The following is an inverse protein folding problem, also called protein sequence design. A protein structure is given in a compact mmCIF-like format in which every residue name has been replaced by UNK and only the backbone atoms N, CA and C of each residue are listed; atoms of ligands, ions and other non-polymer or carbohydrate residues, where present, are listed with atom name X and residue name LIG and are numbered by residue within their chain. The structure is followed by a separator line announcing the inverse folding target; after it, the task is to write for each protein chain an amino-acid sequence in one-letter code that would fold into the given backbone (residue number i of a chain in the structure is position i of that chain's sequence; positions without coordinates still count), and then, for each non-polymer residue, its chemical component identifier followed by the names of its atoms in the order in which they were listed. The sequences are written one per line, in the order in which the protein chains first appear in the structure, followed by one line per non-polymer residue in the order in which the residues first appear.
data_IF_768868759554
#
_entry.id   IF_768868759554
#
_cell.length_a   1.000
_cell.length_b   1.000
_cell.length_c   1.000
_cell.angle_alpha   90.00
_cell.angle_beta   90.00
_cell.angle_gamma   90.00
#
_symmetry.space_group_name_H-M   'P 1'
#
loop_
_entity.id
_entity.type
_entity.pdbx_description
1 polymer ?
#
# COMPACT_ATOMS: atom_id res chain seq x y z
N UNK A 1 48.92 13.72 -49.39
CA UNK A 1 47.69 13.58 -47.94
C UNK A 1 48.03 14.29 -47.07
N UNK A 2 48.52 15.80 -46.68
CA UNK A 2 49.17 15.78 -45.04
C UNK A 2 47.93 15.45 -43.95
N UNK A 3 47.60 14.64 -43.28
CA UNK A 3 47.04 14.29 -42.02
C UNK A 3 47.57 15.16 -40.74
N UNK A 4 46.50 16.36 -40.49
CA UNK A 4 46.18 16.73 -39.36
C UNK A 4 45.98 16.17 -37.97
N UNK A 5 47.37 16.19 -37.63
CA UNK A 5 47.16 15.27 -35.99
C UNK A 5 46.53 16.63 -34.89
N UNK A 6 45.20 16.92 -34.62
CA UNK A 6 44.68 17.69 -33.76
C UNK A 6 45.62 17.13 -32.88
N UNK A 7 46.30 18.21 -31.91
CA UNK A 7 46.45 18.08 -30.18
C UNK A 7 45.24 17.97 -29.35
N UNK A 8 45.12 16.77 -28.68
CA UNK A 8 44.50 16.21 -27.69
C UNK A 8 44.84 17.32 -26.66
N UNK A 9 44.37 18.67 -25.76
CA UNK A 9 44.53 19.32 -24.32
C UNK A 9 43.89 18.51 -23.75
N UNK A 10 44.83 17.65 -22.85
CA UNK A 10 44.68 17.84 -21.78
C UNK A 10 43.87 18.36 -20.55
N UNK A 11 43.43 17.91 -20.04
CA UNK A 11 43.00 18.59 -18.16
C UNK A 11 44.06 19.37 -17.53
N UNK A 12 43.85 20.77 -17.17
CA UNK A 12 44.93 21.25 -16.24
C UNK A 12 44.31 20.82 -14.58
N UNK A 13 45.81 21.23 -13.78
CA UNK A 13 45.66 20.71 -12.45
C UNK A 13 44.27 21.85 -11.47
N UNK A 14 44.22 22.61 -12.29
CA UNK A 14 43.28 23.68 -11.94
C UNK A 14 41.84 23.45 -12.09
N UNK A 15 41.75 22.93 -13.34
CA UNK A 15 40.38 22.79 -13.58
C UNK A 15 39.75 21.61 -12.59
N UNK A 16 40.80 20.91 -12.44
CA UNK A 16 40.04 19.33 -11.49
C UNK A 16 39.93 20.00 -10.39
N UNK A 17 41.13 20.95 -9.54
CA UNK A 17 40.89 21.48 -8.31
C UNK A 17 39.48 22.41 -8.44
N UNK A 18 39.16 22.98 -9.15
CA UNK A 18 37.78 23.88 -9.40
C UNK A 18 36.53 23.22 -9.48
N UNK A 19 36.94 21.99 -10.48
CA UNK A 19 35.50 20.93 -10.06
C UNK A 19 35.58 20.50 -8.97
N UNK A 20 36.62 19.76 -8.13
CA UNK A 20 36.53 19.13 -7.01
C UNK A 20 35.69 19.99 -5.34
N UNK A 21 36.17 21.61 -5.94
CA UNK A 21 35.70 22.36 -5.10
C UNK A 21 33.89 23.03 -5.13
N UNK A 22 33.54 22.74 -6.58
CA UNK A 22 32.22 22.75 -6.80
C UNK A 22 31.55 21.42 -6.31
N UNK A 23 31.95 20.17 -6.62
CA UNK A 23 31.75 19.18 -5.50
C UNK A 23 31.26 19.45 -4.21
N UNK A 24 32.44 19.65 -3.85
CA UNK A 24 32.47 19.39 -1.79
C UNK A 24 31.05 21.10 -1.65
N UNK A 25 31.10 22.01 -2.46
CA UNK A 25 29.63 23.26 -1.58
C UNK A 25 28.69 22.38 -2.64
N UNK A 26 28.59 21.82 -3.66
CA UNK A 26 27.05 20.86 -3.93
C UNK A 26 26.77 20.01 -2.65
N UNK A 27 27.95 18.96 -2.74
CA UNK A 27 27.78 18.19 -1.88
C UNK A 27 26.59 18.53 -0.41
N UNK A 28 26.46 20.00 -0.12
CA UNK A 28 26.69 20.23 1.44
C UNK A 28 24.63 20.40 1.68
N UNK A 29 24.34 20.33 -0.08
CA UNK A 29 22.72 20.84 -0.07
C UNK A 29 22.12 19.77 -1.13
N UNK A 30 22.20 18.59 -0.56
CA UNK A 30 21.50 17.07 -0.17
C UNK A 30 20.87 16.91 0.77
N UNK A 31 19.57 17.00 0.75
CA UNK A 31 18.42 16.90 2.08
C UNK A 31 17.75 15.86 0.78
N UNK A 32 17.68 14.81 1.31
CA UNK A 32 16.82 13.59 0.82
C UNK A 32 15.36 13.39 1.56
N UNK A 33 14.55 14.37 1.43
CA UNK A 33 13.37 14.85 2.26
C UNK A 33 12.37 13.59 1.03
N UNK A 34 11.88 12.39 1.22
CA UNK A 34 11.22 11.61 1.19
C UNK A 34 9.95 10.72 1.79
N UNK A 35 10.48 11.30 3.27
CA UNK A 35 9.71 10.77 4.22
C UNK A 35 8.27 11.36 4.66
N UNK A 36 7.82 12.61 4.55
CA UNK A 36 7.08 13.40 4.94
C UNK A 36 5.87 13.39 4.15
N UNK A 37 5.56 12.76 2.92
CA UNK A 37 4.15 12.84 2.71
C UNK A 37 3.61 11.09 2.31
N UNK A 38 4.36 9.79 3.14
CA UNK A 38 3.40 8.67 3.05
C UNK A 38 2.61 8.52 3.73
N UNK A 39 3.05 9.17 4.91
CA UNK A 39 1.69 8.86 6.16
C UNK A 39 0.44 9.07 5.83
N UNK A 40 0.27 10.02 5.20
CA UNK A 40 -1.02 10.57 4.60
C UNK A 40 -1.35 9.89 3.55
N UNK A 41 -0.76 9.42 2.68
CA UNK A 41 -0.96 8.34 1.21
C UNK A 41 -1.49 7.35 1.48
N UNK A 42 -0.59 6.81 2.96
CA UNK A 42 -1.00 5.43 3.15
C UNK A 42 -2.21 5.23 4.00
N UNK A 43 -2.66 5.92 4.69
CA UNK A 43 -4.00 6.55 5.47
C UNK A 43 -5.10 6.31 4.65
N UNK A 44 -4.67 7.19 3.74
CA UNK A 44 -5.82 7.53 2.24
C UNK A 44 -6.54 6.63 2.04
N UNK A 45 -4.71 5.61 1.44
CA UNK A 45 -4.70 4.01 0.45
C UNK A 45 -6.25 3.25 1.57
N UNK A 46 -5.22 3.12 2.59
CA UNK A 46 -6.20 2.48 3.55
C UNK A 46 -7.67 2.35 3.84
N UNK A 47 -8.48 3.78 3.76
CA UNK A 47 -9.52 4.28 3.61
C UNK A 47 -10.13 3.97 2.66
N UNK A 48 -9.71 3.97 0.93
CA UNK A 48 -9.90 3.75 -0.11
C UNK A 48 -10.15 1.50 -0.19
N UNK A 49 -9.14 1.30 0.21
CA UNK A 49 -9.17 -0.05 -0.33
C UNK A 49 -10.10 -0.88 0.90
N UNK A 50 -9.92 -0.38 2.41
CA UNK A 50 -10.84 -0.96 3.04
C UNK A 50 -12.48 -1.03 2.44
N UNK A 51 -12.77 0.72 2.22
CA UNK A 51 -13.84 0.85 1.64
C UNK A 51 -14.45 -0.11 0.87
N UNK A 52 -13.57 -0.23 -0.47
CA UNK A 52 -13.94 -1.06 -1.44
C UNK A 52 -14.25 -2.45 -0.98
N UNK A 53 -13.18 -2.75 -0.18
CA UNK A 53 -13.26 -4.16 -0.04
C UNK A 53 -15.00 -4.44 0.93
N UNK A 54 -15.30 -3.49 1.46
CA UNK A 54 -16.22 -3.74 2.65
C UNK A 54 -17.43 -3.83 1.63
N UNK A 55 -17.55 -2.39 0.56
CA UNK A 55 -18.48 -3.01 -0.29
C UNK A 55 -18.66 -3.99 -0.87
N UNK A 56 -17.45 -4.68 -1.34
CA UNK A 56 -17.62 -5.77 -2.01
C UNK A 56 -18.24 -6.87 -1.22
N UNK A 57 -17.54 -6.74 -0.18
CA UNK A 57 -18.36 -8.22 1.03
C UNK A 57 -19.90 -7.39 1.05
N UNK A 58 -20.18 -6.65 1.32
CA UNK A 58 -21.72 -6.24 1.51
C UNK A 58 -22.79 -6.67 0.21
N UNK A 59 -22.02 -6.48 -1.28
CA UNK A 59 -22.44 -6.78 -2.30
C UNK A 59 -22.78 -8.54 -2.37
N UNK A 60 -21.36 -9.21 -2.26
CA UNK A 60 -21.90 -10.74 -1.93
C UNK A 60 -22.97 -11.06 -1.15
N UNK A 61 -23.26 -10.74 -0.16
CA UNK A 61 -23.86 -10.88 0.57
C UNK A 61 -25.37 -10.29 0.60
N UNK A 62 -25.37 -9.58 -0.17
CA UNK A 62 -26.66 -9.03 -1.01
C UNK A 62 -27.25 -10.30 -2.19
N UNK A 63 -26.01 -11.15 -2.71
CA UNK A 63 -26.58 -11.62 -3.71
C UNK A 63 -26.84 -13.32 -3.04
N UNK A 64 -26.03 -13.61 -2.40
CA UNK A 64 -25.87 -14.94 -1.69
C UNK A 64 -26.49 -15.24 -0.61
N UNK A 65 -26.53 -14.04 -0.27
CA UNK A 65 -27.11 -13.93 1.52
C UNK A 65 -26.20 -14.29 2.82
N UNK A 66 -25.23 -14.85 2.36
CA UNK A 66 -24.03 -14.88 3.61
C UNK A 66 -22.91 -14.18 3.17
N UNK A 67 -22.19 -13.96 4.04
CA UNK A 67 -20.55 -13.17 3.99
C UNK A 67 -19.40 -14.42 3.43
N UNK A 68 -18.75 -14.54 2.97
CA UNK A 68 -17.53 -15.41 2.37
C UNK A 68 -17.00 -16.55 4.01
N UNK A 69 -16.61 -17.70 3.51
CA UNK A 69 -15.91 -17.96 4.78
C UNK A 69 -14.61 -17.56 5.42
N UNK A 70 -13.83 -17.51 5.96
CA UNK A 70 -12.56 -17.45 6.22
C UNK A 70 -11.77 -18.16 5.40
N UNK A 71 -11.87 -19.66 5.47
CA UNK A 71 -11.51 -20.58 4.05
C UNK A 71 -11.40 -19.81 2.56
N UNK A 72 -12.47 -19.26 2.42
CA UNK A 72 -12.25 -18.85 1.05
C UNK A 72 -12.34 -17.24 0.99
N UNK A 73 -12.09 -16.25 1.95
CA UNK A 73 -11.51 -15.15 1.87
C UNK A 73 -11.84 -14.38 1.52
N UNK A 74 -10.77 -13.55 1.36
CA UNK A 74 -11.13 -12.04 0.55
C UNK A 74 -11.21 -12.95 -1.49
N UNK A 75 -10.27 -14.12 -1.18
CA UNK A 75 -10.68 -14.36 -2.88
C UNK A 75 -11.88 -14.70 -3.39
N UNK A 76 -12.97 -15.12 -2.51
CA UNK A 76 -14.07 -15.28 -3.13
C UNK A 76 -14.97 -13.73 -3.62
N UNK A 77 -13.95 -12.85 -3.48
CA UNK A 77 -14.44 -11.17 -4.17
C UNK A 77 -14.14 -11.08 -5.45
N UNK A 78 -12.64 -11.96 -6.08
CA UNK A 78 -12.71 -11.82 -7.36
C UNK A 78 -12.82 -13.03 -8.17
N UNK A 79 -12.95 -14.19 -7.72
CA UNK A 79 -13.22 -15.69 -8.02
C UNK A 79 -14.10 -16.14 -7.29
N UNK A 80 -14.83 -17.12 -8.31
CA UNK A 80 -16.25 -17.63 -7.41
C UNK A 80 -15.32 -18.95 -6.54
N UNK A 81 -15.41 -18.97 -5.53
CA UNK A 81 -15.24 -19.97 -4.55
C UNK A 81 -16.02 -21.14 -5.19
N UNK A 82 -15.04 -22.58 -5.19
CA UNK A 82 -15.52 -23.96 -4.97
C UNK A 82 -16.12 -24.83 -3.79
N UNK A 83 -15.16 -24.08 -2.74
CA UNK A 83 -15.78 -24.82 -1.29
C UNK A 83 -16.98 -23.91 -1.13
N UNK A 84 -17.80 -25.11 -0.23
CA UNK A 84 -18.82 -24.57 0.30
C UNK A 84 -19.22 -23.58 1.61
N UNK A 85 -19.85 -22.94 1.76
CA UNK A 85 -21.34 -22.66 1.04
C UNK A 85 -20.77 -22.11 -0.72
N UNK A 86 -21.13 -23.26 -1.93
CA UNK A 86 -21.00 -22.57 -3.27
C UNK A 86 -22.19 -21.25 -3.15
N UNK A 87 -21.77 -20.36 -3.83
CA UNK A 87 -22.60 -18.76 -4.26
C UNK A 87 -23.21 -19.65 -5.59
N UNK A 88 -24.60 -19.50 -5.62
CA UNK A 88 -25.22 -19.68 -6.64
C UNK A 88 -25.45 -18.20 -7.61
N UNK A 89 -25.31 -17.26 -6.78
CA UNK A 89 -25.67 -15.68 -7.75
C UNK A 89 -24.81 -14.77 -7.93
N UNK A 90 -23.37 -15.95 -8.70
CA UNK A 90 -22.01 -14.74 -8.60
C UNK A 90 -22.00 -14.31 -9.60
N UNK A 91 -21.62 -12.77 -10.06
CA UNK A 91 -21.52 -12.23 -10.86
C UNK A 91 -19.80 -12.59 -11.89
N UNK A 92 -20.02 -12.69 -13.15
CA UNK A 92 -18.98 -13.34 -13.93
C UNK A 92 -17.91 -12.21 -13.88
N UNK A 93 -17.65 -11.22 -13.23
CA UNK A 93 -16.73 -10.27 -13.09
C UNK A 93 -15.88 -10.06 -11.53
N UNK A 94 -16.73 -11.24 -10.81
CA UNK A 94 -16.41 -10.61 -9.29
C UNK A 94 -17.17 -9.42 -8.55
N UNK A 95 -16.19 -9.56 -7.45
CA UNK A 95 -17.39 -8.02 -6.88
C UNK A 95 -15.93 -7.35 -6.68
N UNK A 96 -15.05 -6.92 -6.67
CA UNK A 96 -13.87 -5.89 -7.09
C UNK A 96 -13.69 -5.88 -8.53
N UNK A 97 -13.43 -4.68 -8.80
CA UNK A 97 -13.90 -3.43 -10.50
C UNK A 97 -12.03 -4.52 -10.91
N UNK A 98 -10.91 -4.72 -9.46
CA UNK A 98 -10.01 -5.24 -10.41
C UNK A 98 -9.73 -7.06 -9.70
N UNK A 99 -8.90 -7.92 -11.04
CA UNK A 99 -8.53 -8.95 -10.62
C UNK A 99 -7.80 -9.33 -9.31
N UNK A 100 -7.45 -8.39 -8.81
CA UNK A 100 -6.37 -8.05 -7.74
C UNK A 100 -7.05 -8.32 -6.68
N UNK A 101 -6.83 -8.56 -5.25
CA UNK A 101 -7.20 -8.18 -4.10
C UNK A 101 -6.38 -6.82 -3.80
N UNK A 102 -6.45 -5.83 -3.37
CA UNK A 102 -5.43 -4.61 -2.82
C UNK A 102 -4.37 -4.93 -1.74
N UNK A 103 -3.32 -4.93 -1.50
CA UNK A 103 -2.56 -5.19 -0.42
C UNK A 103 -2.69 -3.68 0.04
N UNK A 104 -2.42 -3.66 1.24
CA UNK A 104 -1.88 -2.36 2.11
C UNK A 104 -1.04 -1.70 1.73
N UNK A 105 -0.92 0.00 2.12
CA UNK A 105 0.14 0.08 2.27
C UNK A 105 1.81 -0.07 1.84
N UNK A 106 2.02 -1.07 3.35
CA UNK A 106 3.14 -1.80 3.38
C UNK A 106 3.67 -3.50 2.75
N UNK A 107 2.24 -3.24 1.85
CA UNK A 107 2.32 -4.74 1.18
C UNK A 107 2.15 -5.93 1.56
N UNK A 108 1.45 -5.87 2.73
CA UNK A 108 0.55 -6.80 3.55
C UNK A 108 -0.65 -7.48 2.74
N UNK A 109 -1.38 -8.59 2.54
CA UNK A 109 -2.58 -8.61 2.72
C UNK A 109 -3.53 -8.49 3.92
N UNK A 110 -4.95 -7.79 3.84
CA UNK A 110 -5.63 -7.87 4.50
C UNK A 110 -6.01 -8.93 5.14
N UNK A 111 -6.29 -8.88 6.43
CA UNK A 111 -6.87 -10.21 7.15
C UNK A 111 -8.52 -10.19 7.51
N UNK A 112 -8.81 -11.15 7.12
CA UNK A 112 -10.36 -11.13 6.73
C UNK A 112 -11.08 -12.79 8.01
N UNK A 113 -11.45 -12.25 8.72
CA UNK A 113 -12.53 -13.21 9.13
C UNK A 113 -13.57 -13.16 9.60
N UNK A 114 -14.73 -14.54 9.17
CA UNK A 114 -15.95 -14.89 9.49
C UNK A 114 -16.43 -16.14 10.26
N UNK A 115 -16.60 -16.19 11.27
CA UNK A 115 -17.38 -14.85 12.04
C UNK A 115 -16.65 -13.74 12.44
N UNK A 116 -16.94 -12.75 12.45
CA UNK A 116 -16.12 -11.41 13.14
C UNK A 116 -16.30 -11.80 15.13
N UNK A 117 -15.39 -10.96 15.02
CA UNK A 117 -15.16 -10.71 17.10
C UNK A 117 -16.67 -9.92 17.84
N UNK A 118 -16.91 -8.58 16.62
CA UNK A 118 -17.72 -7.72 16.97
C UNK A 118 -18.71 -7.53 16.17
N UNK A 119 -18.54 -7.83 14.82
CA UNK A 119 -19.31 -7.54 13.26
C UNK A 119 -19.47 -9.16 13.00
N UNK A 120 -20.85 -9.02 11.60
CA UNK A 120 -20.63 -9.80 11.18
C UNK A 120 -19.26 -10.83 10.18
N UNK A 121 -18.49 -9.94 10.49
CA UNK A 121 -17.07 -10.09 9.70
C UNK A 121 -16.02 -9.10 10.45
N UNK A 122 -14.66 -9.63 10.30
CA UNK A 122 -13.50 -8.88 10.85
C UNK A 122 -12.56 -8.47 9.47
N UNK A 123 -11.94 -7.31 9.32
CA UNK A 123 -11.49 -6.96 8.56
C UNK A 123 -10.38 -5.51 8.24
N UNK A 124 -9.18 -6.25 8.70
CA UNK A 124 -8.21 -5.10 9.25
C UNK A 124 -7.13 -5.85 8.45
N UNK A 125 -5.60 -4.37 8.59
CA UNK A 125 -4.22 -4.71 8.77
C UNK A 125 -3.75 -4.27 9.58
N UNK A 126 -2.62 -4.95 10.16
CA UNK A 126 -1.60 -4.97 11.28
C UNK A 126 -0.41 -3.92 11.35
N UNK A 127 -1.02 -2.74 10.45
CA UNK A 127 -0.33 -1.67 10.39
C UNK A 127 1.04 -1.86 9.60
N UNK A 128 2.15 -1.09 10.01
CA UNK A 128 3.67 -0.53 9.27
C UNK A 128 4.63 -1.89 9.84
N UNK A 129 4.29 -2.12 11.52
CA UNK A 129 4.72 -3.16 11.99
C UNK A 129 4.32 -4.42 11.75
N UNK A 130 3.21 -5.23 11.43
CA UNK A 130 2.40 -6.34 11.34
C UNK A 130 2.23 -6.88 12.15
N UNK A 131 2.31 -6.64 13.09
CA UNK A 131 1.72 -6.92 14.83
C UNK A 131 0.79 -6.43 14.92
N UNK A 132 0.04 -7.70 15.56
CA UNK A 132 -1.24 -6.80 16.46
C UNK A 132 -1.37 -5.89 17.64
N UNK A 133 -2.03 -4.91 17.28
CA UNK A 133 -1.78 -3.36 18.26
C UNK A 133 -1.36 -2.94 17.97
N UNK A 134 -0.63 -2.29 18.29
CA UNK A 134 0.23 -0.88 17.65
C UNK A 134 -0.28 0.65 18.03
N UNK A 135 0.50 1.61 17.38
CA UNK A 135 -0.16 3.16 17.45
C UNK A 135 0.37 3.33 16.48
N UNK A 136 -0.01 4.91 15.75
CA UNK A 136 -0.05 5.91 14.76
C UNK A 136 0.22 4.72 13.73
N UNK A 137 1.16 4.92 12.84
CA UNK A 137 1.23 3.95 11.59
C UNK A 137 1.55 2.03 11.93
N UNK A 138 1.58 1.66 13.39
CA UNK A 138 2.19 0.39 13.91
C UNK A 138 0.38 -0.55 14.08
N UNK A 139 -0.70 1.01 14.10
CA UNK A 139 -1.90 0.56 14.89
C UNK A 139 -2.72 -0.30 13.59
N UNK A 140 -3.50 -1.58 14.69
CA UNK A 140 -4.88 -2.47 13.72
C UNK A 140 -5.55 -1.44 13.42
N UNK A 141 -5.77 -1.42 11.69
CA UNK A 141 -6.79 -0.30 10.92
C UNK A 141 -7.71 -1.31 10.44
N UNK A 142 -8.74 -0.97 10.42
CA UNK A 142 -10.16 -1.55 10.23
C UNK A 142 -11.46 -0.60 9.76
N UNK A 143 -12.65 -1.16 8.84
CA UNK A 143 -13.18 -0.03 8.79
C UNK A 143 -14.25 0.47 9.17
N UNK A 144 -14.20 -0.27 10.96
CA UNK A 144 -14.51 0.23 11.86
C UNK A 144 -13.70 1.49 12.53
N UNK A 145 -12.57 1.61 12.72
CA UNK A 145 -11.45 2.57 13.40
C UNK A 145 -11.02 3.36 11.93
N UNK A 146 -10.71 3.40 11.13
CA UNK A 146 -9.99 3.91 9.98
C UNK A 146 -10.29 5.75 10.30
N UNK A 147 -11.45 6.00 10.81
CA UNK A 147 -11.51 7.52 11.54
C UNK A 147 -10.48 7.94 12.37
N UNK A 148 -10.47 7.21 13.21
CA UNK A 148 -9.62 7.37 14.68
C UNK A 148 -8.21 6.87 13.92
N UNK A 149 -7.83 6.69 13.34
CA UNK A 149 -6.37 6.58 13.06
C UNK A 149 -5.86 8.22 11.83
N UNK A 150 -4.79 8.18 13.26
CA UNK A 150 -4.50 9.64 12.73
C UNK A 150 -2.90 9.76 13.24
N UNK A 151 -1.95 9.25 11.95
CA UNK A 151 -0.57 9.23 11.89
C UNK A 151 0.11 10.31 12.45
N UNK A 152 -0.43 11.29 12.47
CA UNK A 152 0.20 12.68 12.58
C UNK A 152 0.62 12.91 14.35
N UNK A 153 -0.06 12.19 15.21
CA UNK A 153 0.42 12.32 16.47
C UNK A 153 1.99 12.46 17.15
N UNK A 154 2.71 11.45 16.27
CA UNK A 154 4.21 12.00 17.02
C UNK A 154 4.91 12.95 17.14
N UNK A 155 4.28 14.06 16.75
CA UNK A 155 5.01 15.23 15.40
C UNK A 155 4.58 16.66 16.54
N UNK A 156 3.85 16.31 17.78
CA UNK A 156 3.60 17.75 18.88
C UNK A 156 4.51 17.30 19.58
#
# INVERSE_FOLDING_TARGET
MKRILRKQKGFTLTEILIALAIVAIMGTVVTLSLLGNTDKANLQKLKSDLGTIEMALQNYKLDNGYYPTTEQGLRALIEKPTTNPVPQNYPRNGYLGSRAIPTDPWKREYIYMQPGRNHDYDLYTLGADGRPGGEGENMDISPWNVHEANFNRDNQ
#
